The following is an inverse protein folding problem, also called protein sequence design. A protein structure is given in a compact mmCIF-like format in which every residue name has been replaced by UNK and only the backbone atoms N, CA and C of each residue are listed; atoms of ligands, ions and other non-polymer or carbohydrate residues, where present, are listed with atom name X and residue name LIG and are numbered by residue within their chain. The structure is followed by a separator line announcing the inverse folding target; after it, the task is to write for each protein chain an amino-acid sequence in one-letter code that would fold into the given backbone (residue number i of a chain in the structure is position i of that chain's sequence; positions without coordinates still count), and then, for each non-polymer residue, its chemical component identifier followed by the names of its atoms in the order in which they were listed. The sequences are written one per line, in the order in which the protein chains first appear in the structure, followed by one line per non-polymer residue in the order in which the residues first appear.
data_IF_706076414021
#
_entry.id   IF_706076414021
#
_cell.length_a   1.000
_cell.length_b   1.000
_cell.length_c   1.000
_cell.angle_alpha   90.00
_cell.angle_beta   90.00
_cell.angle_gamma   90.00
#
_symmetry.space_group_name_H-M   'P 1'
#
loop_
_entity.id
_entity.type
_entity.pdbx_description
1 polymer ?
#
# COMPACT_ATOMS: atom_id res chain seq x y z
N UNK A 1 -11.37 -14.70 25.50
CA UNK A 1 -11.48 -15.86 25.02
C UNK A 1 -10.18 -16.09 23.90
N UNK A 2 -9.09 -16.63 24.31
CA UNK A 2 -7.92 -16.87 23.32
C UNK A 2 -8.82 -17.66 22.30
N UNK A 3 -9.33 -17.20 20.90
CA UNK A 3 -9.31 -18.27 19.92
C UNK A 3 -8.37 -19.42 19.43
N UNK A 4 -7.84 -19.92 19.60
CA UNK A 4 -6.45 -20.56 18.95
C UNK A 4 -6.70 -20.60 17.96
N UNK A 5 -5.48 -20.03 17.53
CA UNK A 5 -5.31 -19.90 15.71
C UNK A 5 -5.25 -21.17 15.30
N UNK A 6 -5.60 -21.39 13.87
CA UNK A 6 -5.59 -22.87 13.39
C UNK A 6 -4.35 -23.09 12.76
N UNK A 7 -3.91 -24.35 13.20
CA UNK A 7 -2.27 -24.52 13.24
C UNK A 7 -1.35 -24.46 11.37
N UNK A 8 -2.65 -24.38 10.66
CA UNK A 8 -1.91 -24.17 9.15
C UNK A 8 -2.16 -22.57 8.15
N UNK A 9 -2.09 -21.21 9.06
CA UNK A 9 -2.56 -20.56 7.89
C UNK A 9 -1.14 -20.14 7.10
N UNK A 10 -1.56 -20.16 5.91
CA UNK A 10 -0.52 -19.96 4.54
C UNK A 10 -0.13 -18.43 4.87
N UNK A 11 1.22 -18.08 4.95
CA UNK A 11 1.84 -16.63 5.25
C UNK A 11 1.42 -15.69 4.04
N UNK A 12 1.38 -14.55 4.05
CA UNK A 12 0.89 -13.55 3.38
C UNK A 12 2.67 -13.52 2.55
N UNK A 13 2.62 -13.06 0.98
CA UNK A 13 4.23 -12.54 0.54
C UNK A 13 3.96 -11.29 0.49
N UNK A 14 4.80 -10.47 1.11
CA UNK A 14 5.47 -8.99 0.88
C UNK A 14 6.26 -8.82 0.07
N UNK A 15 5.68 -8.27 -1.35
CA UNK A 15 6.37 -7.48 -1.80
C UNK A 15 7.16 -5.67 -1.45
N UNK A 16 8.22 -6.07 -1.10
CA UNK A 16 8.74 -4.94 -0.67
C UNK A 16 9.30 -4.23 -1.99
N UNK A 17 9.16 -3.02 -1.94
CA UNK A 17 9.41 -2.06 -3.40
C UNK A 17 10.09 -0.96 -2.80
N UNK A 18 11.18 -1.24 -1.72
CA UNK A 18 12.47 -0.22 -1.13
C UNK A 18 13.27 -0.75 -1.00
N UNK A 19 14.34 -0.37 -1.02
CA UNK A 19 15.75 -0.78 -0.41
C UNK A 19 15.50 -0.70 0.97
N UNK A 20 16.47 -1.85 1.74
CA UNK A 20 16.25 -2.22 2.68
C UNK A 20 16.83 -0.98 4.14
N UNK A 21 16.43 -0.67 4.58
CA UNK A 21 16.42 0.22 6.05
C UNK A 21 15.50 0.49 6.66
N UNK A 22 15.52 1.38 7.76
CA UNK A 22 14.97 1.17 8.88
C UNK A 22 13.33 1.52 8.55
N UNK A 23 13.08 2.18 7.16
CA UNK A 23 11.54 2.56 7.01
C UNK A 23 11.03 0.64 6.37
N UNK A 24 11.76 0.15 5.79
CA UNK A 24 11.20 -1.07 5.55
C UNK A 24 11.10 -1.92 6.38
N UNK A 25 11.92 -2.18 7.73
CA UNK A 25 11.41 -2.73 8.61
C UNK A 25 10.25 -2.08 9.79
N UNK A 26 10.18 -0.87 9.69
CA UNK A 26 8.93 -0.24 10.52
C UNK A 26 7.82 -0.50 9.56
N UNK A 27 7.43 -0.68 8.32
CA UNK A 27 6.51 -1.03 7.43
C UNK A 27 6.26 -2.45 8.00
N UNK A 28 7.15 -3.33 7.83
CA UNK A 28 7.18 -4.82 8.31
C UNK A 28 6.75 -5.12 9.53
N UNK A 29 7.11 -4.19 10.39
CA UNK A 29 6.93 -4.46 12.18
C UNK A 29 5.42 -3.82 12.51
N UNK A 30 4.83 -2.44 11.67
CA UNK A 30 3.75 -2.36 11.74
C UNK A 30 2.96 -3.35 10.89
N UNK A 31 2.54 -3.40 9.82
CA UNK A 31 2.24 -4.67 9.55
C UNK A 31 1.67 -5.97 10.33
N UNK A 32 2.77 -6.22 10.53
CA UNK A 32 2.67 -7.46 11.83
C UNK A 32 1.92 -7.36 13.10
N UNK A 33 2.01 -6.01 13.58
CA UNK A 33 1.08 -5.49 14.74
C UNK A 33 -0.30 -4.98 14.49
N UNK A 34 -0.79 -4.58 13.38
CA UNK A 34 -1.75 -4.26 12.88
C UNK A 34 -2.39 -5.84 12.24
N UNK A 35 -2.21 -6.09 11.80
CA UNK A 35 -2.83 -7.73 11.30
C UNK A 35 -2.71 -8.74 12.76
N UNK A 36 -2.41 -8.44 13.69
CA UNK A 36 -1.61 -9.42 14.87
C UNK A 36 -1.29 -10.78 14.20
N UNK A 37 -0.04 -10.03 13.13
CA UNK A 37 0.68 -11.65 12.75
C UNK A 37 2.19 -11.95 13.61
N UNK A 38 2.54 -12.93 13.38
CA UNK A 38 3.53 -13.63 13.96
C UNK A 38 4.54 -13.54 12.04
N UNK A 39 6.17 -14.09 13.05
CA UNK A 39 7.23 -13.55 12.25
C UNK A 39 6.68 -14.76 11.09
N UNK A 40 6.22 -15.67 10.93
CA UNK A 40 6.03 -16.73 10.26
C UNK A 40 4.84 -16.29 9.28
N UNK A 41 4.31 -15.45 9.70
CA UNK A 41 2.94 -15.02 8.76
C UNK A 41 2.87 -13.57 7.75
N UNK A 42 4.38 -13.53 7.53
CA UNK A 42 4.57 -12.96 6.34
C UNK A 42 6.05 -12.96 5.89
N UNK A 43 6.17 -12.98 4.56
CA UNK A 43 7.26 -13.65 4.18
C UNK A 43 7.76 -12.20 2.56
N UNK A 44 8.89 -11.63 3.35
CA UNK A 44 9.11 -9.97 2.62
C UNK A 44 10.38 -10.89 1.22
N UNK A 45 9.37 -10.42 0.34
CA UNK A 45 9.99 -10.64 -1.02
C UNK A 45 11.04 -9.03 -1.57
N UNK A 46 11.89 -9.00 -1.22
CA UNK A 46 12.49 -7.45 -1.63
C UNK A 46 12.84 -7.74 -3.54
N UNK A 47 12.17 -6.75 -3.67
CA UNK A 47 12.21 -6.35 -5.34
C UNK A 47 13.17 -5.56 -5.87
N UNK A 48 14.09 -5.30 -4.58
CA UNK A 48 15.19 -4.03 -5.27
C UNK A 48 16.10 -4.73 -5.25
N UNK A 49 16.24 -6.44 -4.86
CA UNK A 49 17.65 -7.04 -4.49
C UNK A 49 17.55 -8.07 -6.09
N UNK A 50 18.77 -8.20 -6.57
CA UNK A 50 19.08 -8.96 -7.81
C UNK A 50 19.22 -10.36 -7.25
N UNK A 51 19.34 -10.66 -6.00
CA UNK A 51 19.63 -12.26 -5.53
C UNK A 51 18.25 -12.65 -5.07
N UNK A 52 16.92 -11.82 -4.84
CA UNK A 52 16.04 -12.48 -3.96
C UNK A 52 15.34 -12.95 -5.95
N UNK A 53 14.08 -13.83 -4.96
CA UNK A 53 13.77 -14.66 -6.35
C UNK A 53 12.55 -14.25 -7.39
N UNK A 54 12.88 -13.96 -8.29
CA UNK A 54 11.90 -13.47 -9.59
C UNK A 54 10.30 -13.87 -9.08
N UNK A 55 9.00 -12.65 -8.96
CA UNK A 55 8.29 -12.94 -8.05
C UNK A 55 7.33 -13.54 -8.85
N UNK A 56 7.55 -13.54 -10.54
CA UNK A 56 6.56 -14.18 -11.55
C UNK A 56 6.88 -16.03 -12.19
N UNK A 57 8.28 -15.97 -11.95
CA UNK A 57 9.19 -17.37 -12.18
C UNK A 57 9.34 -18.11 -11.28
N UNK A 58 10.04 -17.68 -9.82
CA UNK A 58 10.45 -18.31 -9.27
C UNK A 58 9.50 -18.30 -7.78
N UNK A 59 8.09 -17.82 -7.46
CA UNK A 59 7.27 -17.81 -6.70
C UNK A 59 5.78 -19.02 -7.29
N UNK A 60 5.23 -19.44 -5.84
CA UNK A 60 4.47 -20.03 -6.31
C UNK A 60 3.22 -19.49 -5.43
N UNK A 61 2.51 -18.54 -5.59
CA UNK A 61 1.59 -18.02 -5.34
C UNK A 61 0.49 -18.82 -4.36
N UNK A 62 0.46 -20.24 -4.57
CA UNK A 62 -0.63 -20.93 -3.88
C UNK A 62 -0.27 -21.49 -3.01
N UNK A 63 1.27 -20.76 -2.52
CA UNK A 63 1.67 -21.52 -0.90
C UNK A 63 1.23 -20.15 -0.07
N UNK A 64 0.72 -18.85 -0.46
CA UNK A 64 0.39 -17.76 -0.23
C UNK A 64 -1.34 -17.90 0.24
N UNK A 65 -1.43 -16.98 1.22
CA UNK A 65 -2.99 -16.53 2.10
C UNK A 65 -3.32 -15.34 0.78
N UNK A 66 -2.32 -14.16 0.60
CA UNK A 66 -2.71 -13.40 -0.13
C UNK A 66 -1.18 -12.31 -0.54
N UNK A 67 -1.26 -11.25 -1.25
CA UNK A 67 0.01 -10.73 -1.59
C UNK A 67 0.06 -9.16 -1.10
N UNK A 68 1.03 -8.67 -0.74
CA UNK A 68 1.13 -7.36 0.49
C UNK A 68 1.96 -6.46 -0.70
N UNK A 69 1.56 -5.41 -1.08
CA UNK A 69 2.42 -4.66 -2.14
C UNK A 69 3.09 -3.39 -1.43
N UNK A 70 4.34 -3.16 -1.13
CA UNK A 70 4.06 -2.14 -0.23
C UNK A 70 4.33 -0.89 -1.05
N UNK A 71 4.95 0.36 -0.40
CA UNK A 71 4.97 1.77 -0.69
C UNK A 71 6.24 1.66 -1.52
N UNK A 72 6.85 2.76 -1.56
CA UNK A 72 8.69 2.54 -2.61
C UNK A 72 8.76 4.00 -2.78
N UNK A 73 10.52 4.53 -2.46
CA UNK A 73 10.40 5.89 -2.89
C UNK A 73 10.69 6.18 -4.53
N UNK A 74 10.59 5.08 -5.09
CA UNK A 74 10.58 5.13 -6.41
C UNK A 74 9.27 5.66 -6.89
N UNK A 75 8.87 6.57 -8.12
CA UNK A 75 8.23 7.02 -8.55
C UNK A 75 7.85 6.56 -10.15
N UNK A 76 7.27 5.97 -10.92
CA UNK A 76 6.67 5.60 -12.38
C UNK A 76 7.04 7.10 -13.09
N UNK A 77 6.74 8.21 -13.11
CA UNK A 77 6.95 9.14 -13.56
C UNK A 77 8.42 9.86 -13.59
N UNK A 78 9.18 9.34 -13.25
CA UNK A 78 10.59 9.75 -13.30
C UNK A 78 10.50 9.22 -14.64
N UNK A 79 11.83 10.29 -15.29
CA UNK A 79 12.28 9.97 -16.72
C UNK A 79 13.16 9.03 -16.94
N UNK A 80 13.07 8.05 -17.73
CA UNK A 80 13.89 6.47 -17.92
C UNK A 80 15.34 7.13 -17.63
N UNK A 81 15.97 8.04 -18.04
CA UNK A 81 17.18 8.27 -18.06
C UNK A 81 17.92 8.58 -16.61
N UNK A 82 16.48 8.91 -16.00
CA UNK A 82 17.14 9.28 -14.14
C UNK A 82 16.91 8.31 -13.36
N UNK A 83 15.96 6.58 -13.72
CA UNK A 83 15.63 5.81 -13.12
C UNK A 83 17.13 4.76 -12.73
N UNK A 84 17.56 4.26 -11.65
CA UNK A 84 18.46 3.41 -11.10
C UNK A 84 18.40 2.42 -11.28
N UNK A 85 19.41 1.26 -11.66
CA UNK A 85 19.54 0.13 -11.71
C UNK A 85 18.22 -0.69 -10.92
N UNK A 86 18.07 -1.12 -9.37
CA UNK A 86 17.05 -0.82 -8.87
C UNK A 86 16.07 -0.46 -8.86
N UNK A 87 15.94 1.13 -9.13
CA UNK A 87 14.28 1.46 -9.66
C UNK A 87 13.86 0.97 -11.02
N UNK A 88 14.51 0.44 -12.01
CA UNK A 88 14.34 -0.38 -13.21
C UNK A 88 13.98 -1.75 -12.80
N UNK A 89 14.62 -2.23 -11.89
CA UNK A 89 14.53 -4.13 -10.91
C UNK A 89 13.08 -3.70 -10.63
N UNK A 90 12.75 -2.90 -9.59
CA UNK A 90 11.39 -2.94 -9.11
C UNK A 90 10.21 -2.78 -9.97
N UNK A 91 10.57 -2.06 -10.78
CA UNK A 91 9.73 -1.64 -11.93
C UNK A 91 8.89 -2.74 -13.08
N UNK A 92 10.13 -3.27 -13.32
CA UNK A 92 10.08 -4.76 -14.16
C UNK A 92 9.57 -5.89 -13.33
N UNK A 93 10.12 -6.21 -11.89
CA UNK A 93 9.07 -7.25 -11.22
C UNK A 93 7.59 -7.21 -10.77
N UNK A 94 7.89 -5.35 -10.45
CA UNK A 94 6.53 -5.37 -9.87
C UNK A 94 5.65 -5.43 -11.03
N UNK A 95 5.91 -5.50 -12.45
CA UNK A 95 4.36 -5.43 -13.27
C UNK A 95 4.64 -6.59 -14.22
N UNK A 96 5.41 -7.94 -13.69
CA UNK A 96 5.30 -9.18 -14.00
C UNK A 96 4.39 -9.82 -13.00
N UNK A 97 4.61 -9.23 -11.60
CA UNK A 97 3.81 -9.91 -10.31
C UNK A 97 2.66 -9.61 -10.46
N UNK A 98 1.84 -7.76 -10.62
CA UNK A 98 0.63 -7.35 -11.08
C UNK A 98 0.01 -7.97 -11.77
N UNK A 99 0.28 -8.32 -13.29
CA UNK A 99 0.17 -8.76 -14.08
C UNK A 99 -0.36 -10.37 -13.87
N UNK A 100 0.03 -11.27 -12.58
CA UNK A 100 -0.37 -12.41 -12.55
C UNK A 100 -1.62 -12.23 -11.53
N UNK A 101 -1.29 -11.60 -10.60
CA UNK A 101 -2.21 -11.07 -9.86
C UNK A 101 -3.92 -10.80 -10.53
N UNK A 102 -3.78 -9.64 -11.21
CA UNK A 102 -4.86 -9.71 -11.76
C UNK A 102 -5.54 -10.28 -12.55
N UNK A 103 -4.99 -10.67 -13.38
CA UNK A 103 -5.23 -12.08 -14.16
C UNK A 103 -6.21 -13.12 -13.35
N UNK A 104 -5.55 -13.39 -12.07
CA UNK A 104 -6.18 -14.54 -11.15
C UNK A 104 -6.87 -14.01 -10.07
N UNK A 105 -7.42 -12.81 -10.58
CA UNK A 105 -7.96 -12.38 -8.78
C UNK A 105 -7.91 -12.75 -7.94
N UNK A 106 -6.09 -12.77 -7.52
CA UNK A 106 -5.58 -13.26 -6.14
C UNK A 106 -5.32 -12.08 -5.23
N UNK A 107 -5.89 -12.75 -4.19
CA UNK A 107 -5.94 -12.04 -2.84
C UNK A 107 -4.91 -10.42 -2.47
N UNK A 108 -5.03 -9.86 -3.11
CA UNK A 108 -3.79 -8.30 -2.67
C UNK A 108 -4.22 -7.12 -2.57
N UNK A 109 -3.28 -7.02 -1.84
CA UNK A 109 -3.57 -5.43 -1.12
C UNK A 109 -2.52 -4.79 -1.65
N UNK A 110 -2.39 -3.44 -2.21
CA UNK A 110 -1.48 -2.82 -2.97
C UNK A 110 -1.23 -1.45 -1.80
N UNK A 111 -0.34 -1.12 -1.44
CA UNK A 111 -0.34 0.25 -0.86
C UNK A 111 0.84 1.64 -1.60
N UNK A 112 -0.02 2.91 -1.90
CA UNK A 112 0.19 3.53 -2.79
C UNK A 112 1.07 3.22 -3.87
N UNK A 113 2.41 2.94 -3.74
CA UNK A 113 3.49 2.60 -4.90
C UNK A 113 2.44 1.34 -5.86
N UNK A 114 2.31 0.63 -4.74
CA UNK A 114 1.39 -0.72 -5.13
C UNK A 114 0.15 -0.73 -5.61
N UNK A 115 -0.50 0.01 -4.92
CA UNK A 115 -2.14 0.57 -5.88
C UNK A 115 -1.45 1.35 -7.28
N UNK A 116 -0.49 1.97 -7.30
CA UNK A 116 -0.11 2.46 -8.69
C UNK A 116 -0.01 1.69 -9.81
N UNK A 117 1.28 0.66 -9.22
CA UNK A 117 1.51 -0.55 -9.80
C UNK A 117 0.05 -1.26 -10.46
N UNK A 118 -0.67 -2.02 -9.87
CA UNK A 118 -1.99 -2.46 -9.57
C UNK A 118 -3.08 -1.72 -11.35
N UNK A 119 -2.80 -0.20 -11.11
CA UNK A 119 -3.56 0.71 -11.70
C UNK A 119 -2.36 0.55 -13.04
N UNK A 120 -1.58 1.14 -13.19
CA UNK A 120 -0.82 1.36 -14.31
C UNK A 120 -0.39 -0.13 -15.34
N UNK A 121 -0.67 -1.62 -14.27
CA UNK A 121 -0.85 -2.88 -15.46
C UNK A 121 -2.51 -3.05 -15.65
N UNK A 122 -3.07 -2.24 -15.12
CA UNK A 122 -4.72 -2.22 -15.78
C UNK A 122 -4.90 -1.21 -16.75
N UNK A 123 -3.85 -0.52 -17.24
CA UNK A 123 -3.79 0.26 -18.44
C UNK A 123 -3.88 2.21 -18.03
N UNK A 124 -4.11 2.10 -16.76
CA UNK A 124 -4.08 3.85 -16.32
C UNK A 124 -2.84 4.81 -16.26
N UNK A 125 -3.21 5.84 -16.62
CA UNK A 125 -1.78 6.63 -16.50
C UNK A 125 -1.67 6.91 -15.13
N UNK A 126 -0.36 6.98 -14.85
CA UNK A 126 0.17 7.94 -13.52
C UNK A 126 0.59 8.75 -13.80
N UNK A 127 0.38 9.80 -12.86
CA UNK A 127 0.89 11.33 -13.16
C UNK A 127 0.79 12.20 -12.22
N UNK A 128 1.62 13.20 -12.68
CA UNK A 128 1.52 14.20 -11.48
C UNK A 128 0.54 14.84 -10.94
N UNK A 129 0.55 15.56 -10.71
CA UNK A 129 -0.75 17.32 -9.83
C UNK A 129 -1.72 17.08 -9.26
N UNK A 130 -1.72 15.61 -8.34
CA UNK A 130 -2.62 15.23 -7.14
C UNK A 130 -1.67 14.81 -6.17
N UNK A 131 -0.67 15.23 -5.87
CA UNK A 131 0.34 14.79 -5.09
C UNK A 131 -0.10 15.15 -3.70
N UNK A 132 -0.05 14.62 -2.48
CA UNK A 132 0.21 15.01 -1.16
C UNK A 132 1.16 14.36 -0.29
N UNK A 133 1.66 15.85 0.31
CA UNK A 133 2.70 15.52 1.05
C UNK A 133 2.55 14.68 2.68
N UNK A 134 3.33 14.50 3.56
CA UNK A 134 3.15 13.96 4.32
C UNK A 134 1.88 14.48 5.29
N UNK A 135 1.04 14.03 5.48
CA UNK A 135 -0.08 14.52 6.28
C UNK A 135 -1.06 13.37 6.68
N UNK A 136 -2.31 14.02 6.94
CA UNK A 136 -3.53 12.59 6.95
C UNK A 136 -4.93 13.43 6.26
N UNK A 137 -4.88 13.74 5.25
CA UNK A 137 -6.03 14.10 4.36
C UNK A 137 -7.24 13.21 5.11
N UNK A 138 -8.54 14.08 5.08
CA UNK A 138 -9.51 13.53 4.89
C UNK A 138 -10.36 12.52 3.65
N UNK A 139 -10.30 11.55 4.01
CA UNK A 139 -10.46 10.52 2.58
C UNK A 139 -12.30 10.11 3.10
N UNK A 140 -13.10 9.90 1.42
CA UNK A 140 -14.46 10.25 2.01
C UNK A 140 -14.64 8.57 0.62
N UNK A 141 -15.22 7.99 1.63
CA UNK A 141 -15.95 6.72 0.82
C UNK A 141 -17.26 6.90 -0.45
N UNK A 142 -16.89 5.88 -1.11
CA UNK A 142 -18.18 6.30 -2.48
C UNK A 142 -19.30 5.69 -2.31
N UNK A 143 -20.19 5.56 -3.02
CA UNK A 143 -21.41 4.90 -2.57
C UNK A 143 -21.11 3.44 -3.04
N UNK A 144 -19.90 3.10 -4.11
CA UNK A 144 -19.71 1.87 -4.02
C UNK A 144 -18.87 1.45 -2.45
N UNK A 145 -17.89 2.49 -2.21
CA UNK A 145 -17.09 1.89 -1.03
C UNK A 145 -18.19 1.87 0.07
N UNK A 146 -19.00 2.09 0.50
CA UNK A 146 -20.05 2.22 1.06
C UNK A 146 -20.70 0.60 1.10
N UNK A 147 -20.90 -0.18 0.16
CA UNK A 147 -21.79 -1.14 -0.16
C UNK A 147 -20.38 -2.52 -0.03
N UNK A 148 -19.04 -1.86 -0.48
CA UNK A 148 -18.25 -3.24 -0.24
C UNK A 148 -18.13 -3.88 0.42
N UNK A 149 -17.77 -5.09 0.83
CA UNK A 149 -17.55 -5.87 2.26
C UNK A 149 -16.16 -5.54 2.85
N UNK A 150 -15.41 -4.84 2.45
CA UNK A 150 -14.22 -4.26 3.09
C UNK A 150 -14.22 -3.07 3.99
N UNK A 151 -14.46 -2.26 2.96
CA UNK A 151 -14.40 -0.65 2.75
C UNK A 151 -16.24 -0.29 4.02
N UNK A 152 -16.69 -1.03 3.39
CA UNK A 152 -18.43 -0.70 4.17
C UNK A 152 -18.32 -1.07 5.98
N UNK A 153 -17.35 -1.23 6.36
CA UNK A 153 -17.01 -1.77 8.02
C UNK A 153 -16.49 -0.27 8.29
N UNK A 154 -15.79 0.64 7.22
CA UNK A 154 -15.60 1.87 8.24
C UNK A 154 -16.30 3.11 8.26
N UNK A 155 -15.54 4.03 8.48
CA UNK A 155 -16.91 5.63 8.96
C UNK A 155 -16.56 5.87 7.52
N UNK A 156 -17.77 6.26 7.14
CA UNK A 156 -18.16 7.18 5.36
C UNK A 156 -17.15 8.66 5.53
N UNK A 157 -16.25 8.79 6.28
CA UNK A 157 -15.20 10.03 6.36
C UNK A 157 -14.26 9.65 7.18
N UNK A 158 -12.76 9.10 6.56
CA UNK A 158 -12.21 9.17 7.79
C UNK A 158 -10.67 9.93 7.28
N UNK A 159 -9.40 10.00 8.11
CA UNK A 159 -8.47 9.98 7.91
C UNK A 159 -7.50 9.03 7.94
N UNK A 160 -6.33 9.19 7.19
CA UNK A 160 -5.22 8.25 6.68
C UNK A 160 -3.99 8.73 6.34
N UNK A 161 -2.91 8.63 6.78
CA UNK A 161 -1.56 9.01 6.32
C UNK A 161 -0.94 8.98 4.82
N UNK A 162 -0.39 9.86 4.23
CA UNK A 162 -0.32 10.01 2.66
C UNK A 162 1.06 10.84 3.09
N UNK A 163 1.58 10.67 1.84
CA UNK A 163 3.09 10.76 0.86
C UNK A 163 3.46 10.16 -0.01
N UNK A 164 2.83 11.28 -1.35
CA UNK A 164 3.18 11.07 -2.46
C UNK A 164 3.48 11.74 -3.86
N UNK A 165 4.10 11.59 -4.55
CA UNK A 165 4.24 12.63 -5.81
C UNK A 165 3.72 12.10 -6.90
N UNK A 166 3.33 11.14 -7.46
CA UNK A 166 2.60 10.73 -8.60
C UNK A 166 1.23 9.92 -7.73
N UNK A 167 0.13 10.03 -8.90
CA UNK A 167 -1.04 9.38 -8.40
C UNK A 167 -1.59 8.96 -9.48
N UNK A 168 -2.74 8.09 -9.61
CA UNK A 168 -3.75 7.57 -10.46
C UNK A 168 -4.12 8.58 -11.57
N UNK A 169 -4.21 8.75 -12.70
CA UNK A 169 -4.73 10.42 -13.65
C UNK A 169 -6.25 9.41 -13.85
N UNK A 170 -6.62 8.35 -13.98
CA UNK A 170 -7.67 8.04 -14.59
C UNK A 170 -8.30 6.67 -13.76
N UNK A 171 -9.44 6.20 -13.38
CA UNK A 171 -9.79 5.03 -13.38
C UNK A 171 -9.94 4.05 -14.46
N UNK A 172 -8.92 2.95 -14.14
CA UNK A 172 -8.73 1.63 -15.04
C UNK A 172 -9.67 0.99 -15.30
N UNK A 173 -9.86 0.12 -16.65
CA UNK A 173 -10.83 -0.50 -16.90
C UNK A 173 -10.95 -1.81 -15.76
N UNK A 174 -12.28 -2.38 -15.33
CA UNK A 174 -12.64 -3.28 -14.52
C UNK A 174 -12.23 -2.86 -12.95
N UNK A 175 -11.73 -1.79 -12.59
CA UNK A 175 -11.78 -1.05 -11.35
C UNK A 175 -12.73 -0.38 -10.84
N UNK A 176 -13.07 -0.46 -9.35
CA UNK A 176 -14.17 0.34 -9.03
C UNK A 176 -13.36 1.23 -7.88
N UNK A 177 -13.84 2.52 -7.80
CA UNK A 177 -13.61 3.47 -7.27
C UNK A 177 -14.09 3.48 -5.87
N UNK A 178 -13.73 2.85 -4.40
CA UNK A 178 -14.27 2.86 -3.45
C UNK A 178 -14.36 3.98 -2.44
N UNK A 179 -13.12 5.00 -2.57
CA UNK A 179 -12.82 5.86 -1.84
C UNK A 179 -12.33 7.24 -2.66
N UNK A 180 -12.63 8.38 -2.29
CA UNK A 180 -11.72 9.58 -3.08
C UNK A 180 -11.56 10.90 -1.99
N UNK A 181 -10.68 11.56 -2.28
CA UNK A 181 -10.04 12.68 -1.46
C UNK A 181 -10.51 13.94 -1.96
N UNK A 182 -10.09 14.76 -1.45
CA UNK A 182 -10.23 16.50 -2.10
C UNK A 182 -9.27 16.73 -3.30
N UNK A 183 -7.67 16.31 -2.63
CA UNK A 183 -6.58 16.34 -3.23
C UNK A 183 -6.56 15.52 -4.34
N UNK A 184 -6.20 14.12 -4.17
CA UNK A 184 -6.24 13.00 -5.07
C UNK A 184 -7.21 12.35 -4.91
N UNK A 185 -7.99 12.34 -6.41
CA UNK A 185 -9.28 11.30 -6.27
C UNK A 185 -9.41 10.21 -6.48
N UNK A 186 -8.63 9.40 -6.66
CA UNK A 186 -7.93 7.94 -6.37
C UNK A 186 -7.91 7.75 -4.70
N UNK A 187 -8.26 6.91 -4.18
CA UNK A 187 -7.69 7.14 -2.75
C UNK A 187 -7.81 5.38 -2.47
N UNK A 188 -8.90 4.65 -2.69
CA UNK A 188 -9.40 3.06 -2.98
C UNK A 188 -9.97 2.71 -4.31
N UNK A 189 -8.78 1.75 -4.54
CA UNK A 189 -9.65 0.99 -6.02
C UNK A 189 -10.26 -0.31 -5.18
N UNK A 190 -10.46 -1.39 -6.08
CA UNK A 190 -10.65 -2.70 -5.98
C UNK A 190 -11.14 -3.01 -7.88
N UNK A 191 -10.02 -4.14 -7.77
CA UNK A 191 -10.11 -5.01 -8.84
C UNK A 191 -10.98 -6.53 -8.58
N UNK A 192 -11.87 -7.19 -9.49
CA UNK A 192 -12.17 -8.19 -9.19
C UNK A 192 -13.49 -8.11 -7.96
N UNK A 193 -13.01 -9.13 -7.18
CA UNK A 193 -13.29 -9.34 -5.54
C UNK A 193 -12.45 -9.42 -4.38
N UNK A 194 -10.93 -9.72 -5.09
CA UNK A 194 -10.30 -10.28 -4.01
C UNK A 194 -8.91 -8.87 -3.92
N UNK A 195 -8.91 -8.19 -4.95
CA UNK A 195 -7.63 -6.67 -5.19
C UNK A 195 -8.00 -5.31 -4.50
N UNK A 196 -7.19 -5.63 -3.59
CA UNK A 196 -7.68 -3.83 -3.05
C UNK A 196 -6.41 -3.00 -3.33
N UNK A 197 -6.64 -1.90 -3.44
CA UNK A 197 -5.38 -1.31 -2.96
C UNK A 197 -5.65 0.38 -2.83
N UNK A 198 -4.87 1.18 -2.26
CA UNK A 198 -4.81 2.53 -1.47
C UNK A 198 -4.01 3.29 -1.53
N UNK A 199 -3.92 4.41 -1.84
CA UNK A 199 -3.17 5.59 -2.45
C UNK A 199 -2.56 5.84 -1.23
N UNK A 200 -3.15 6.12 0.01
CA UNK A 200 -3.28 6.66 1.15
C UNK A 200 -2.05 4.76 2.33
N UNK A 201 -1.44 5.16 3.72
CA UNK A 201 -0.57 4.49 3.76
C UNK A 201 -1.39 3.89 4.96
N UNK A 202 -1.98 2.33 5.17
CA UNK A 202 -2.54 1.92 6.24
C UNK A 202 -1.77 1.29 7.35
N UNK A 203 -0.57 1.38 7.01
CA UNK A 203 0.20 0.19 7.58
C UNK A 203 1.45 1.69 8.47
N UNK A 204 1.23 2.64 7.95
CA UNK A 204 1.97 3.62 8.90
C UNK A 204 1.44 4.07 10.35
N UNK A 205 1.94 3.78 11.58
CA UNK A 205 1.72 4.24 12.56
C UNK A 205 2.09 5.72 12.90
N UNK A 206 1.90 6.27 14.20
CA UNK A 206 1.92 7.47 14.69
C UNK A 206 3.28 7.55 14.74
N UNK A 207 4.50 6.35 15.06
CA UNK A 207 5.92 6.98 15.50
C UNK A 207 6.23 6.52 13.75
N UNK A 208 5.56 5.71 13.09
CA UNK A 208 5.50 5.85 11.21
C UNK A 208 6.10 6.51 10.92
N UNK A 209 4.95 7.82 10.96
CA UNK A 209 4.96 8.99 10.46
C UNK A 209 5.81 10.24 11.07
N UNK A 210 6.19 9.92 12.23
CA UNK A 210 7.60 10.86 12.80
C UNK A 210 8.39 10.42 11.67
N UNK A 211 9.05 9.25 11.59
CA UNK A 211 10.09 8.65 11.31
C UNK A 211 9.94 8.94 9.86
N UNK A 212 8.88 8.88 9.13
CA UNK A 212 9.19 9.30 7.35
C UNK A 212 8.97 11.20 7.48
N UNK A 213 8.47 12.08 8.36
CA UNK A 213 8.63 13.09 8.55
C UNK A 213 10.54 13.24 8.89
N UNK A 214 10.93 12.92 9.60
CA UNK A 214 12.56 13.13 10.20
C UNK A 214 13.18 12.42 8.07
N UNK A 215 12.79 11.43 7.70
CA UNK A 215 13.85 11.22 6.54
C UNK A 215 13.46 11.74 5.56
N UNK A 216 11.80 12.07 5.24
CA UNK A 216 11.92 12.72 4.06
C UNK A 216 11.17 14.12 3.69
N UNK A 217 11.13 14.86 5.18
CA UNK A 217 10.25 15.95 5.50
C UNK A 217 11.17 17.18 5.07
N UNK A 218 12.11 17.37 4.61
CA UNK A 218 12.96 18.21 3.68
C UNK A 218 12.29 18.37 2.09
N UNK A 219 12.08 17.16 1.73
CA UNK A 219 11.71 17.27 0.33
C UNK A 219 10.51 17.72 0.53
N UNK A 220 9.25 17.91 1.33
CA UNK A 220 7.81 17.72 1.29
C UNK A 220 7.63 19.44 1.42
N UNK A 221 8.44 20.03 2.53
CA UNK A 221 8.04 21.89 3.27
C UNK A 221 9.53 21.66 4.16
N UNK A 222 9.50 23.02 4.01
CA UNK A 222 10.38 23.92 5.02
C UNK A 222 10.80 23.39 6.17
N UNK A 223 11.85 23.47 6.99
CA UNK A 223 12.28 22.84 8.16
C UNK A 223 11.61 23.46 9.19
N UNK A 224 11.15 24.76 9.07
CA UNK A 224 10.11 25.73 9.78
C UNK A 224 9.15 25.14 9.79
N UNK A 225 8.17 24.08 9.20
CA UNK A 225 7.06 23.95 9.57
C UNK A 225 7.01 22.59 9.64
N UNK A 226 7.64 21.44 9.91
CA UNK A 226 7.52 20.60 10.34
C UNK A 226 6.74 20.39 11.96
N UNK A 227 7.27 21.49 12.49
CA UNK A 227 6.59 21.03 14.13
C UNK A 227 5.24 20.97 13.78
N UNK A 228 4.62 21.95 13.20
CA UNK A 228 3.08 22.28 12.43
C UNK A 228 2.51 20.88 11.66
N UNK A 229 3.25 20.48 11.05
CA UNK A 229 3.19 19.01 10.32
C UNK A 229 2.89 18.08 11.31
N UNK A 230 4.13 18.16 12.28
CA UNK A 230 4.02 16.82 13.29
C UNK A 230 2.17 16.99 14.30
N UNK A 231 2.17 18.11 14.65
CA UNK A 231 0.97 18.47 15.25
C UNK A 231 -0.44 17.70 14.72
N UNK A 232 -0.43 18.06 12.88
CA UNK A 232 -1.59 18.06 12.57
C UNK A 232 -1.62 16.07 12.36
N UNK A 233 -0.48 15.81 11.79
CA UNK A 233 -0.46 14.24 11.41
C UNK A 233 -1.04 13.84 13.38
N UNK A 234 -0.05 14.18 14.34
CA UNK A 234 -0.85 13.93 15.83
C UNK A 234 -2.16 13.83 16.06
N UNK A 235 -2.89 14.93 15.38
CA UNK A 235 -3.85 15.36 15.90
C UNK A 235 -5.00 14.33 15.08
N UNK A 236 -5.11 13.83 14.14
CA UNK A 236 -5.94 12.79 13.30
C UNK A 236 -5.67 11.56 13.73
N UNK A 237 -6.95 11.05 13.46
CA UNK A 237 -7.36 9.78 14.02
C UNK A 237 -7.28 8.53 13.03
N UNK A 238 -6.19 8.30 12.85
CA UNK A 238 -6.10 7.06 11.33
C UNK A 238 -6.22 5.80 11.61
N UNK A 239 -6.86 5.21 12.88
CA UNK A 239 -7.57 4.02 13.19
C UNK A 239 -8.08 2.95 12.51
N UNK A 240 -9.69 4.09 11.05
CA UNK A 240 -10.24 2.93 10.07
C UNK A 240 -9.39 2.86 9.48
N UNK A 241 -8.19 3.75 8.80
CA UNK A 241 -7.16 3.04 7.94
C UNK A 241 -6.65 1.74 8.17
N UNK A 242 -5.65 1.81 9.34
CA UNK A 242 -5.19 -0.01 10.07
C UNK A 242 -6.46 -0.40 9.90
N UNK A 243 -7.62 -0.51 10.45
CA UNK A 243 -8.84 -1.83 10.57
C UNK A 243 -8.85 -2.40 9.27
N UNK A 244 -8.49 -1.20 8.36
CA UNK A 244 -9.04 -1.67 6.51
C UNK A 244 -7.74 -2.97 6.68
N UNK A 245 -6.51 -2.30 6.67
CA UNK A 245 -5.54 -3.50 6.51
C UNK A 245 -5.85 -4.62 7.44
N UNK A 246 -6.25 -4.95 8.73
CA UNK A 246 -6.72 -5.03 9.50
C UNK A 246 -7.63 -6.58 9.51
N UNK A 247 -8.73 -6.34 8.50
CA UNK A 247 -10.09 -6.61 8.05
C UNK A 247 -9.18 -7.75 7.09
N UNK A 248 -8.37 -6.96 5.54
CA UNK A 248 -8.06 -7.61 4.39
C UNK A 248 -7.01 -8.58 4.86
N UNK A 249 -6.30 -8.47 5.93
CA UNK A 249 -5.69 -9.70 6.40
C UNK A 249 -6.69 -11.07 7.05
N UNK A 250 -7.37 -10.40 8.13
CA UNK A 250 -7.80 -11.10 8.36
C UNK A 250 -9.24 -12.46 7.86
N UNK A 251 -9.56 -11.12 6.60
CA UNK A 251 -10.21 -11.84 5.45
C UNK A 251 -9.97 -13.16 4.70
N UNK A 252 -8.56 -13.20 4.20
CA UNK A 252 -7.69 -13.78 3.68
C UNK A 252 -7.02 -15.32 4.70
N UNK A 253 -6.22 -14.48 5.79
CA UNK A 253 -5.28 -15.91 6.43
C UNK A 253 -6.40 -16.75 6.84
N UNK A 254 -7.97 -16.85 7.04
CA UNK A 254 -8.35 -18.05 6.88
C UNK A 254 -8.72 -19.10 5.73
N UNK A 255 -8.59 -18.65 4.55
CA UNK A 255 -8.74 -19.27 3.10
C UNK A 255 -7.36 -20.41 3.24
#
# INVERSE_FOLDING_TARGET
MNASRPASSRPFLVAVCRPDGILARDELASMKAIGQLSDNDLHPLPLVDAASPHPASDIDLDQYSGVIITGSPFGFEHPHEQKTPEHLRVEERIDALTSILLERDFPTFGICFGLQSLARTSGAPIVKGFSEDLQAPEISLTEAGLADPLTGQLPPKFHAYTGHADAIGSIPQGAELLATGTRCHVQILRWGKNIYGTQFHPEITRDGMHLRIETYGDTYYPAEERPAVVARCDAANTQPAHDLLASFIHRYQQA
#
